data_IF_273081898378
#
_entry.id   IF_273081898378
#
_cell.length_a   1.000
_cell.length_b   1.000
_cell.length_c   1.000
_cell.angle_alpha   90.00
_cell.angle_beta   90.00
_cell.angle_gamma   90.00
#
_symmetry.space_group_name_H-M   'P 1'
#
loop_
_entity.id
_entity.type
_entity.pdbx_description
1 polymer ?
#
# COMPACT_ATOMS: atom_id res chain seq x y z
N UNK A 1 -28.08 7.37 17.85
CA UNK A 1 -26.48 7.40 17.48
C UNK A 1 -25.81 8.23 16.89
N UNK A 2 -24.73 8.99 17.75
CA UNK A 2 -23.97 9.57 16.61
C UNK A 2 -22.78 8.64 15.41
N UNK A 3 -22.86 9.51 14.39
CA UNK A 3 -21.85 9.11 13.37
C UNK A 3 -20.28 8.70 13.63
N UNK A 4 -19.80 9.37 15.06
CA UNK A 4 -18.23 8.91 15.49
C UNK A 4 -18.61 7.55 16.78
N UNK A 5 -19.92 7.50 16.83
CA UNK A 5 -20.46 6.29 17.49
C UNK A 5 -20.73 4.79 16.85
N UNK A 6 -20.79 5.39 15.76
CA UNK A 6 -21.32 4.29 14.54
C UNK A 6 -19.99 3.89 13.62
N UNK A 7 -19.20 5.15 13.65
CA UNK A 7 -17.75 4.96 13.04
C UNK A 7 -16.86 4.12 13.94
N UNK A 8 -17.09 4.41 14.82
CA UNK A 8 -15.86 3.32 16.33
C UNK A 8 -16.05 1.68 16.60
N UNK A 9 -17.65 1.89 16.24
CA UNK A 9 -18.29 0.64 16.41
C UNK A 9 -17.78 -0.39 14.83
N UNK A 10 -17.98 -0.30 13.78
CA UNK A 10 -17.64 -0.65 12.83
C UNK A 10 -16.19 -0.69 12.80
N UNK A 11 -15.50 0.16 12.99
CA UNK A 11 -14.11 0.28 12.98
C UNK A 11 -13.58 -1.29 14.06
N UNK A 12 -14.04 -1.51 15.21
CA UNK A 12 -14.12 -2.82 15.74
C UNK A 12 -14.22 -4.00 14.97
N UNK A 13 -15.64 -3.52 15.09
CA UNK A 13 -16.03 -5.22 14.06
C UNK A 13 -14.95 -5.55 13.41
N UNK A 14 -14.59 -4.43 12.27
CA UNK A 14 -13.55 -4.74 11.49
C UNK A 14 -12.35 -5.30 11.81
N UNK A 15 -11.77 -4.71 12.40
CA UNK A 15 -10.63 -5.26 13.20
C UNK A 15 -10.80 -6.67 13.47
N UNK A 16 -11.76 -7.07 14.42
CA UNK A 16 -12.37 -8.26 14.40
C UNK A 16 -12.60 -9.37 13.66
N UNK A 17 -13.08 -9.13 12.75
CA UNK A 17 -13.18 -9.56 11.62
C UNK A 17 -11.60 -9.81 11.09
N UNK A 18 -10.92 -8.98 10.55
CA UNK A 18 -9.75 -8.93 10.65
C UNK A 18 -8.50 -10.06 11.41
N UNK A 19 -8.71 -10.15 12.82
CA UNK A 19 -8.19 -10.52 13.83
C UNK A 19 -8.61 -12.47 13.47
N UNK A 20 -10.05 -12.49 12.72
CA UNK A 20 -10.38 -14.18 12.97
C UNK A 20 -9.99 -14.17 10.80
N UNK A 21 -8.98 -13.42 10.63
CA UNK A 21 -9.18 -13.46 8.74
C UNK A 21 -7.68 -13.11 8.17
N UNK A 22 -7.60 -12.98 6.92
CA UNK A 22 -6.89 -11.96 5.87
C UNK A 22 -7.81 -11.17 5.32
N UNK A 23 -7.02 -9.90 5.21
CA UNK A 23 -7.92 -9.12 4.21
C UNK A 23 -7.25 -8.07 3.30
N UNK A 24 -7.22 -7.61 2.52
CA UNK A 24 -6.89 -7.05 1.17
C UNK A 24 -7.97 -5.94 0.89
N UNK A 25 -7.03 -4.91 0.66
CA UNK A 25 -7.82 -3.60 0.25
C UNK A 25 -7.19 -2.94 -0.45
N UNK A 26 -8.13 -2.67 -1.89
CA UNK A 26 -7.31 -2.05 -3.11
C UNK A 26 -7.80 -0.39 -3.16
N UNK A 27 -6.68 0.51 -3.51
CA UNK A 27 -7.26 1.84 -3.79
C UNK A 27 -6.89 1.83 -4.94
N UNK A 28 -7.14 3.43 -5.52
CA UNK A 28 -6.90 4.06 -6.85
C UNK A 28 -7.95 4.64 -7.00
N UNK A 29 -7.81 6.21 -7.17
CA UNK A 29 -8.60 7.15 -7.91
C UNK A 29 -9.13 7.36 -8.72
N UNK A 30 -9.92 5.66 -9.30
CA UNK A 30 -11.13 5.98 -9.97
C UNK A 30 -12.42 6.44 -10.05
N UNK A 31 -12.83 7.59 -11.02
CA UNK A 31 -13.88 7.75 -11.44
C UNK A 31 -14.91 6.74 -11.21
N UNK A 32 -15.92 6.76 -10.73
CA UNK A 32 -17.35 6.15 -10.95
C UNK A 32 -17.73 5.51 -12.50
N UNK A 33 -17.96 6.57 -13.16
CA UNK A 33 -17.97 6.17 -14.75
C UNK A 33 -17.77 5.33 -15.39
N UNK A 34 -15.92 5.16 -15.26
CA UNK A 34 -15.46 4.30 -15.45
C UNK A 34 -15.51 2.90 -15.15
N UNK A 35 -15.63 2.72 -14.10
CA UNK A 35 -15.60 2.01 -13.11
C UNK A 35 -16.86 1.29 -13.04
N UNK A 36 -17.65 1.90 -12.12
CA UNK A 36 -19.00 0.79 -11.65
C UNK A 36 -20.30 1.39 -12.39
N UNK A 37 -20.09 1.80 -13.33
CA UNK A 37 -21.59 2.10 -14.34
C UNK A 37 -21.30 1.44 -15.87
N UNK A 38 -22.65 0.31 -15.44
CA UNK A 38 -22.67 -0.90 -16.85
C UNK A 38 -22.56 -0.56 -18.29
N UNK A 39 -22.97 0.83 -18.67
CA UNK A 39 -22.85 0.91 -20.19
C UNK A 39 -20.91 1.57 -20.84
N UNK A 40 -20.45 1.85 -19.27
CA UNK A 40 -19.16 2.31 -19.28
C UNK A 40 -17.99 1.90 -18.77
N UNK A 41 -18.02 0.74 -18.04
CA UNK A 41 -16.99 0.03 -17.35
C UNK A 41 -16.41 -0.62 -17.98
N UNK A 42 -14.78 -0.12 -17.05
CA UNK A 42 -13.48 -0.59 -17.85
C UNK A 42 -12.99 -1.76 -17.03
N UNK A 43 -14.14 -1.92 -15.48
CA UNK A 43 -14.01 -2.92 -14.23
C UNK A 43 -14.66 -3.96 -14.38
N UNK A 44 -14.86 -5.20 -15.44
CA UNK A 44 -15.82 -5.90 -15.69
C UNK A 44 -15.30 -7.07 -14.56
N UNK A 45 -14.29 -7.48 -14.37
CA UNK A 45 -14.47 -8.18 -12.91
C UNK A 45 -15.00 -7.95 -12.25
N UNK A 46 -14.54 -6.66 -11.31
CA UNK A 46 -15.52 -6.00 -10.79
C UNK A 46 -16.82 -5.99 -10.64
N UNK A 47 -17.36 -5.43 -11.85
CA UNK A 47 -18.57 -5.22 -11.84
C UNK A 47 -19.81 -6.76 -11.88
N UNK A 48 -18.98 -7.46 -12.84
CA UNK A 48 -19.40 -8.60 -13.00
C UNK A 48 -19.18 -9.83 -12.32
N UNK A 49 -18.07 -10.06 -11.50
CA UNK A 49 -17.93 -11.36 -11.13
C UNK A 49 -17.96 -10.93 -9.33
N UNK A 50 -16.88 -9.96 -8.79
CA UNK A 50 -16.45 -9.80 -7.54
C UNK A 50 -18.25 -9.04 -6.62
N UNK A 51 -18.91 -8.21 -7.43
CA UNK A 51 -19.68 -7.72 -7.08
C UNK A 51 -21.12 -8.80 -6.68
N UNK A 52 -21.27 -9.72 -7.52
CA UNK A 52 -21.92 -10.65 -7.05
C UNK A 52 -21.25 -11.79 -6.16
N UNK A 53 -20.43 -11.89 -5.56
CA UNK A 53 -19.74 -12.23 -4.37
C UNK A 53 -19.78 -11.45 -2.89
N UNK A 54 -19.59 -9.81 -2.97
CA UNK A 54 -20.23 -8.94 -2.32
C UNK A 54 -21.09 -8.09 -1.62
N UNK A 55 -20.59 -6.90 -1.24
CA UNK A 55 -21.01 -5.44 -1.68
C UNK A 55 -20.92 -5.09 -2.19
N UNK A 56 -21.22 -3.59 -2.81
CA UNK A 56 -21.14 -2.86 -3.67
C UNK A 56 -21.93 -1.56 -3.35
N UNK A 57 -21.36 -0.82 -2.67
CA UNK A 57 -21.79 1.17 -1.99
C UNK A 57 -22.31 1.71 -3.83
N UNK A 58 -23.08 1.52 -4.07
CA UNK A 58 -22.95 2.64 -5.16
C UNK A 58 -23.47 3.91 -5.12
N UNK A 59 -23.60 4.58 -4.15
CA UNK A 59 -23.31 5.75 -3.73
C UNK A 59 -22.63 6.12 -2.32
N UNK A 60 -21.44 5.47 -2.64
CA UNK A 60 -20.37 6.56 -2.33
C UNK A 60 -19.87 7.95 -2.82
N UNK A 61 -20.15 8.31 -1.67
CA UNK A 61 -19.04 10.05 -1.97
C UNK A 61 -18.24 10.27 -1.33
N UNK A 62 -17.34 11.14 -1.89
CA UNK A 62 -16.18 11.95 -1.40
C UNK A 62 -16.74 12.99 -0.30
N UNK A 63 -16.63 12.99 0.95
CA UNK A 63 -17.18 13.91 1.55
C UNK A 63 -16.52 15.58 1.06
N UNK A 64 -17.35 16.48 0.87
CA UNK A 64 -16.91 18.07 0.53
C UNK A 64 -16.80 19.02 1.74
N UNK A 65 -15.68 18.52 2.69
CA UNK A 65 -15.72 19.23 4.25
C UNK A 65 -14.58 20.30 3.53
N UNK A 66 -14.98 21.86 4.31
CA UNK A 66 -14.43 22.85 3.60
C UNK A 66 -12.72 22.89 4.26
N UNK A 67 -11.63 22.69 3.74
CA UNK A 67 -10.56 23.00 4.33
C UNK A 67 -9.85 21.33 4.42
N UNK A 68 -10.28 20.52 3.93
CA UNK A 68 -9.94 18.96 3.71
C UNK A 68 -9.56 18.71 2.48
N UNK A 69 -8.75 18.57 2.06
CA UNK A 69 -8.60 18.23 1.05
C UNK A 69 -8.11 16.32 0.70
N UNK A 70 -8.55 15.98 -0.78
CA UNK A 70 -9.03 14.52 -0.70
C UNK A 70 -8.39 14.15 -2.44
N UNK A 71 -7.13 13.95 -2.25
CA UNK A 71 -5.80 13.69 -3.41
C UNK A 71 -6.13 12.01 -2.92
N UNK A 72 -5.51 11.46 -3.88
CA UNK A 72 -5.28 9.99 -3.92
C UNK A 72 -4.01 9.58 -1.87
N UNK A 73 -3.51 10.19 -1.73
CA UNK A 73 -2.64 10.56 -0.73
C UNK A 73 -3.37 10.51 0.98
N UNK A 74 -4.62 11.63 0.55
CA UNK A 74 -5.01 12.18 1.75
C UNK A 74 -5.82 11.08 1.55
N UNK A 75 -7.16 10.78 0.48
CA UNK A 75 -7.98 9.75 0.52
C UNK A 75 -7.29 8.18 1.32
N UNK A 76 -6.42 8.01 1.11
CA UNK A 76 -5.59 7.24 0.98
C UNK A 76 -5.31 6.60 2.97
N UNK A 77 -5.08 7.90 3.42
CA UNK A 77 -5.16 8.37 4.91
C UNK A 77 -6.58 7.68 5.56
N UNK A 78 -7.67 8.85 5.19
CA UNK A 78 -8.88 8.61 5.42
C UNK A 78 -8.83 7.12 5.41
N UNK A 79 -9.21 6.27 4.59
CA UNK A 79 -9.57 5.01 4.55
C UNK A 79 -8.76 4.58 5.81
N UNK A 80 -7.22 4.06 5.94
CA UNK A 80 -6.60 3.55 6.62
C UNK A 80 -6.70 3.85 8.01
N UNK A 81 -6.71 5.26 8.24
CA UNK A 81 -7.23 6.03 9.88
C UNK A 81 -8.42 5.87 10.47
N UNK A 82 -9.30 6.16 9.13
CA UNK A 82 -11.36 6.24 9.50
C UNK A 82 -11.67 7.60 9.96
N UNK A 83 -10.67 8.53 9.47
CA UNK A 83 -10.42 10.00 10.23
C UNK A 83 -10.61 11.34 8.98
N UNK A 84 -11.18 11.89 8.61
CA UNK A 84 -11.11 13.17 7.79
C UNK A 84 -10.22 14.35 8.47
N UNK A 85 -8.92 14.19 8.08
CA UNK A 85 -8.15 15.51 9.13
C UNK A 85 -7.81 16.35 7.56
N UNK A 86 -6.99 17.38 8.25
CA UNK A 86 -6.23 18.56 7.01
C UNK A 86 -4.70 18.13 7.37
N UNK A 87 -4.10 17.19 6.42
CA UNK A 87 -2.87 17.50 6.05
C UNK A 87 -2.20 18.45 5.92
N UNK A 88 -1.04 18.10 6.09
CA UNK A 88 0.00 19.64 5.76
C UNK A 88 1.79 18.89 5.33
N UNK A 89 2.20 18.71 4.88
CA UNK A 89 3.66 18.62 4.15
C UNK A 89 4.40 18.30 5.57
N UNK A 90 4.97 17.64 6.18
CA UNK A 90 6.11 17.64 6.85
C UNK A 90 7.17 18.47 7.01
N UNK A 91 7.46 18.38 5.57
CA UNK A 91 9.07 19.19 5.38
C UNK A 91 8.42 21.25 5.04
N UNK A 92 7.11 21.14 4.70
CA UNK A 92 6.38 22.28 4.43
C UNK A 92 7.25 22.97 2.88
N UNK A 93 7.70 21.72 2.27
CA UNK A 93 7.64 21.99 0.74
C UNK A 93 6.60 21.99 -0.23
N UNK A 94 6.92 23.20 -1.39
CA UNK A 94 5.74 23.22 -2.37
C UNK A 94 5.80 21.90 -2.96
N UNK A 95 4.58 21.54 -3.52
CA UNK A 95 3.79 20.19 -3.48
C UNK A 95 4.44 18.65 -3.35
N UNK A 96 5.01 19.38 -1.68
CA UNK A 96 5.25 18.11 -0.30
C UNK A 96 4.06 17.04 -0.52
N UNK A 97 4.38 15.99 -0.60
CA UNK A 97 3.48 14.92 0.43
C UNK A 97 3.32 14.22 1.48
N UNK A 98 4.17 14.76 2.02
CA UNK A 98 4.83 13.86 3.15
C UNK A 98 3.79 14.13 4.34
N UNK A 99 3.27 12.76 4.41
CA UNK A 99 1.93 13.40 5.23
C UNK A 99 2.30 12.65 7.14
N UNK A 100 1.70 12.98 8.23
CA UNK A 100 1.35 12.45 9.28
C UNK A 100 0.56 12.25 10.10
N UNK A 101 -0.06 11.14 10.06
CA UNK A 101 -1.75 10.80 10.38
C UNK A 101 -1.14 10.95 11.74
N UNK A 102 -2.25 11.33 12.23
CA UNK A 102 -2.00 11.85 14.50
C UNK A 102 -3.19 10.66 15.11
N UNK A 103 -3.87 9.83 14.13
CA UNK A 103 -4.18 8.86 14.72
C UNK A 103 -3.89 7.57 14.31
N UNK A 104 -4.01 6.38 15.17
CA UNK A 104 -3.07 4.98 14.52
C UNK A 104 -4.02 4.65 13.09
N UNK A 105 -3.57 3.93 12.18
CA UNK A 105 -3.78 3.00 11.08
C UNK A 105 -4.72 1.95 11.93
N UNK A 106 -5.43 1.24 10.52
CA UNK A 106 -5.60 0.08 10.63
C UNK A 106 -4.68 -0.70 10.79
N UNK A 107 -3.53 -1.08 10.44
CA UNK A 107 -2.36 -2.01 10.82
C UNK A 107 -1.64 -2.07 11.96
N UNK A 108 -2.06 -0.42 12.83
CA UNK A 108 -1.42 -0.86 14.07
C UNK A 108 -1.81 -0.75 14.71
N UNK A 109 -3.54 -0.63 15.00
CA UNK A 109 -4.81 -1.60 15.56
C UNK A 109 -4.73 -3.01 15.56
N UNK A 110 -4.54 -3.65 14.04
CA UNK A 110 -4.09 -5.02 14.32
C UNK A 110 -3.31 -5.74 14.80
N UNK A 111 -2.26 -5.13 14.75
CA UNK A 111 -0.62 -5.53 15.02
C UNK A 111 -0.89 -5.14 16.40
N UNK A 112 -1.03 -4.34 16.82
CA UNK A 112 -1.76 -4.01 18.55
C UNK A 112 -2.43 -4.81 19.29
N UNK A 113 -3.95 -5.44 18.50
CA UNK A 113 -4.55 -5.96 19.22
C UNK A 113 -4.40 -7.60 19.36
N UNK A 114 -3.71 -7.99 17.84
CA UNK A 114 -3.33 -9.36 17.64
C UNK A 114 -1.97 -10.10 17.79
N UNK A 115 -0.66 -9.30 17.92
CA UNK A 115 0.79 -9.48 17.86
C UNK A 115 1.14 -9.79 16.56
N UNK A 116 0.51 -9.22 15.36
CA UNK A 116 0.36 -9.89 14.14
C UNK A 116 2.19 -9.39 13.96
N UNK A 117 2.74 -10.17 13.21
CA UNK A 117 4.01 -9.61 13.16
C UNK A 117 4.05 -8.77 11.64
N UNK A 118 5.60 -7.65 11.62
CA UNK A 118 5.39 -6.56 10.84
C UNK A 118 4.92 -7.23 8.97
N UNK A 119 5.84 -8.33 8.32
CA UNK A 119 5.92 -8.81 7.20
C UNK A 119 4.57 -9.64 7.45
N UNK A 120 3.89 -9.98 7.89
CA UNK A 120 2.44 -10.36 7.49
C UNK A 120 1.32 -9.13 7.58
N UNK A 121 1.76 -7.54 7.77
CA UNK A 121 0.66 -6.48 7.89
C UNK A 121 1.40 -5.71 6.21
N UNK A 122 0.96 -5.55 5.19
CA UNK A 122 2.02 -4.84 4.10
C UNK A 122 1.05 -3.75 3.49
N UNK A 123 2.09 -2.81 2.56
CA UNK A 123 1.45 -1.91 2.19
C UNK A 123 2.32 -2.03 0.89
N UNK A 124 1.30 -1.92 -0.50
CA UNK A 124 2.40 -2.37 -1.71
C UNK A 124 2.37 -1.08 -2.41
N UNK A 125 3.20 -0.48 -2.71
CA UNK A 125 3.03 0.78 -3.56
C UNK A 125 3.98 0.89 -4.02
N UNK A 126 3.98 1.50 -5.60
CA UNK A 126 4.46 1.90 -7.10
C UNK A 126 6.31 3.10 -6.36
N UNK A 127 5.65 3.63 -5.87
CA UNK A 127 6.74 4.43 -6.09
C UNK A 127 8.49 4.13 -5.29
N UNK A 128 8.95 4.88 -6.45
CA UNK A 128 10.63 4.80 -6.20
C UNK A 128 10.67 6.07 -4.78
N UNK A 129 9.66 6.38 -4.68
CA UNK A 129 10.30 7.46 -3.70
C UNK A 129 9.75 7.26 -2.73
N UNK A 130 10.65 8.05 -1.69
CA UNK A 130 10.32 7.59 0.11
C UNK A 130 9.26 8.32 0.51
N UNK A 131 8.37 9.46 -0.46
CA UNK A 131 7.54 10.11 0.05
C UNK A 131 6.22 9.63 0.53
N UNK A 132 5.78 8.44 -0.03
CA UNK A 132 5.02 7.98 0.44
C UNK A 132 4.84 6.81 1.51
N UNK A 133 6.01 6.59 2.15
CA UNK A 133 6.23 5.70 3.24
C UNK A 133 5.53 5.71 4.52
N UNK A 134 5.00 7.13 4.52
CA UNK A 134 4.15 7.89 5.62
C UNK A 134 2.67 6.77 5.83
N UNK A 135 2.02 6.15 4.87
CA UNK A 135 1.00 5.01 5.06
C UNK A 135 1.16 4.35 5.89
N UNK A 136 2.35 4.20 6.39
CA UNK A 136 3.02 3.19 7.36
C UNK A 136 2.40 2.92 8.81
N UNK A 137 2.46 4.31 9.01
CA UNK A 137 2.14 4.49 10.82
C UNK A 137 1.79 5.77 10.67
N UNK A 138 1.39 6.18 11.93
CA UNK A 138 0.78 7.11 12.82
C UNK A 138 1.81 7.67 14.07
N UNK A 139 1.69 9.18 13.97
CA UNK A 139 2.80 9.52 15.12
C UNK A 139 1.84 9.50 16.30
N UNK A 140 1.05 8.43 17.10
CA UNK A 140 0.49 8.54 18.11
C UNK A 140 1.04 7.83 18.95
N UNK A 141 1.36 8.29 20.13
CA UNK A 141 2.18 8.49 21.31
C UNK A 141 2.09 6.70 22.09
N UNK A 142 0.90 6.29 21.65
CA UNK A 142 0.69 5.05 21.75
C UNK A 142 0.63 3.81 20.96
N UNK A 143 0.87 3.97 19.94
CA UNK A 143 1.20 3.48 18.59
C UNK A 143 2.22 3.79 17.88
N UNK A 144 2.36 3.93 16.36
CA UNK A 144 3.44 4.35 15.72
C UNK A 144 4.69 3.16 15.44
N UNK A 145 5.74 3.48 15.15
CA UNK A 145 6.34 2.92 14.63
C UNK A 145 6.56 1.82 14.82
N UNK A 146 6.74 0.92 15.73
CA UNK A 146 6.62 -0.53 16.79
C UNK A 146 5.19 -1.19 15.85
N UNK A 147 4.01 -0.55 15.55
CA UNK A 147 3.05 -1.39 15.17
C UNK A 147 2.78 -1.02 13.38
N UNK A 148 3.74 -0.43 13.47
CA UNK A 148 3.93 -0.48 11.77
C UNK A 148 3.46 -1.30 10.60
N UNK A 149 2.15 -1.13 9.67
CA UNK A 149 3.01 -2.08 8.23
C UNK A 149 4.40 -2.37 7.74
N UNK A 150 4.61 -3.40 7.13
CA UNK A 150 6.13 -3.45 6.03
C UNK A 150 5.55 -2.81 4.76
N UNK A 151 6.27 -2.15 3.93
CA UNK A 151 6.25 -1.35 2.86
C UNK A 151 6.56 -2.13 1.36
N UNK A 152 5.84 -2.47 0.32
CA UNK A 152 6.87 -3.42 -1.02
C UNK A 152 6.84 -2.42 -1.70
N UNK A 153 8.05 -1.77 -2.04
CA UNK A 153 8.24 -0.88 -3.20
C UNK A 153 9.29 -0.86 -3.95
N UNK A 154 9.38 -0.18 -4.79
CA UNK A 154 10.38 -0.05 -5.73
C UNK A 154 11.59 1.11 -5.15
N UNK A 155 11.26 1.17 -4.01
CA UNK A 155 12.04 2.47 -3.39
C UNK A 155 12.81 0.97 -2.33
N UNK A 156 11.70 0.53 -1.35
CA UNK A 156 12.42 -0.14 -0.98
C UNK A 156 13.21 -1.78 -1.28
N UNK A 157 12.86 -2.02 -2.29
CA UNK A 157 14.14 -3.25 -3.62
C UNK A 157 15.16 -2.40 -3.44
N UNK A 158 14.61 -1.05 -3.67
CA UNK A 158 16.36 -0.59 -4.14
C UNK A 158 17.29 -0.08 -2.76
N UNK A 159 16.76 0.16 -2.18
CA UNK A 159 17.44 0.20 -0.55
C UNK A 159 18.21 -0.91 0.07
N UNK A 160 17.21 -2.18 0.04
CA UNK A 160 17.63 -3.40 0.02
C UNK A 160 18.94 -3.81 -1.37
N UNK A 161 18.83 -3.28 -2.35
CA UNK A 161 19.57 -3.45 -3.79
C UNK A 161 21.29 -3.31 -2.87
N UNK A 162 21.11 -1.88 -2.62
CA UNK A 162 22.07 -1.05 -2.08
C UNK A 162 23.16 -1.69 -0.94
N UNK A 163 22.36 -1.67 0.19
CA UNK A 163 22.55 -2.97 1.44
C UNK A 163 24.02 -3.82 0.80
N UNK A 164 23.07 -4.70 -0.19
CA UNK A 164 23.63 -6.03 -0.38
C UNK A 164 24.90 -5.53 -1.58
N UNK A 165 25.01 -4.86 -2.06
CA UNK A 165 25.73 -3.99 -3.26
C UNK A 165 27.31 -3.79 -2.21
N UNK A 166 26.88 -3.35 -1.09
CA UNK A 166 27.87 -2.61 -0.05
C UNK A 166 28.20 -3.49 0.34
N UNK A 167 27.63 -4.83 1.20
CA UNK A 167 27.96 -5.76 1.76
C UNK A 167 28.79 -6.97 1.03
N UNK A 168 28.53 -6.87 -0.72
CA UNK A 168 29.28 -7.69 -1.18
C UNK A 168 30.90 -7.26 -1.62
N UNK A 169 30.66 -6.04 -1.20
CA UNK A 169 32.47 -5.73 -1.45
C UNK A 169 33.06 -5.23 -2.97
N UNK A 170 32.03 -6.13 -3.95
CA UNK A 170 32.72 -6.08 -5.50
C UNK A 170 32.74 -4.28 -6.16
N UNK A 171 32.66 -3.29 -5.55
CA UNK A 171 32.02 -2.43 -5.97
C UNK A 171 33.54 -1.64 -5.89
N UNK A 172 34.30 -0.35 -6.45
CA UNK A 172 35.07 0.03 -6.67
C UNK A 172 35.22 1.48 -5.49
N UNK A 173 35.98 1.97 -4.82
CA UNK A 173 35.91 2.54 -4.04
C UNK A 173 35.01 4.28 -3.65
N UNK A 174 34.83 4.62 -4.77
CA UNK A 174 33.87 5.86 -5.41
C UNK A 174 32.70 5.47 -5.45
N UNK A 175 32.31 4.13 -5.72
CA UNK A 175 31.23 3.43 -5.95
C UNK A 175 29.96 3.22 -4.75
N UNK A 176 31.45 2.68 -3.61
CA UNK A 176 30.96 2.32 -2.40
C UNK A 176 30.75 3.15 -1.84
N UNK A 177 31.45 4.75 -1.81
CA UNK A 177 31.43 6.05 -0.74
C UNK A 177 29.53 6.39 -1.84
N UNK A 178 29.38 6.49 -2.93
CA UNK A 178 28.46 6.76 -3.57
C UNK A 178 27.27 6.41 -3.11
N UNK A 179 27.00 5.13 -3.11
CA UNK A 179 26.23 4.01 -2.55
C UNK A 179 25.94 3.89 -1.30
N UNK A 180 27.02 4.32 -0.18
CA UNK A 180 26.82 4.54 1.44
C UNK A 180 26.19 5.77 1.33
N UNK A 181 26.45 6.80 0.92
CA UNK A 181 25.98 8.31 0.89
C UNK A 181 24.31 7.80 0.49
N UNK A 182 23.74 7.19 -0.93
CA UNK A 182 22.60 6.97 -0.51
C UNK A 182 21.94 6.22 -0.10
N UNK A 183 22.23 5.49 0.63
CA UNK A 183 21.66 4.46 1.56
C UNK A 183 21.45 5.56 3.03
N UNK A 184 22.60 6.43 3.62
CA UNK A 184 22.06 6.76 4.62
C UNK A 184 21.15 8.21 4.06
N UNK A 185 21.09 8.71 3.05
CA UNK A 185 20.37 9.71 2.69
C UNK A 185 19.07 9.22 2.59
N UNK A 186 18.90 7.63 2.48
CA UNK A 186 17.31 7.25 2.52
C UNK A 186 16.92 6.69 4.19
N UNK A 187 17.91 5.85 4.62
CA UNK A 187 17.61 5.77 5.87
C UNK A 187 17.29 7.08 6.92
N UNK A 188 17.57 8.32 6.54
CA UNK A 188 17.17 9.64 7.47
C UNK A 188 15.35 10.27 6.71
N UNK A 189 15.04 9.79 6.10
CA UNK A 189 13.85 10.10 5.62
C UNK A 189 13.22 10.44 6.38
N UNK A 190 12.71 8.90 6.89
CA UNK A 190 11.57 9.17 8.03
C UNK A 190 12.02 9.01 9.70
N UNK A 191 12.66 10.62 9.79
CA UNK A 191 12.68 10.80 11.56
C UNK A 191 12.28 10.13 12.23
N UNK A 192 10.96 9.58 12.03
CA UNK A 192 10.17 8.70 12.91
C UNK A 192 10.40 7.92 13.46
N UNK A 193 11.13 6.93 12.19
CA UNK A 193 12.23 5.61 12.92
C UNK A 193 13.15 5.11 13.83
N UNK A 194 13.68 6.59 13.94
CA UNK A 194 14.75 6.67 14.98
C UNK A 194 15.78 5.77 14.71
N UNK A 195 16.01 5.73 13.13
CA UNK A 195 17.27 4.44 12.98
C UNK A 195 17.08 2.94 12.57
N UNK A 196 15.32 3.15 13.29
CA UNK A 196 15.03 1.36 13.32
C UNK A 196 14.34 1.41 11.80
N UNK A 197 14.60 1.78 10.54
CA UNK A 197 13.89 1.77 9.08
C UNK A 197 14.68 0.30 8.67
N UNK A 198 14.63 -0.86 9.09
CA UNK A 198 14.78 -2.08 8.52
C UNK A 198 13.45 -3.00 8.84
N UNK A 199 13.55 -3.87 7.94
CA UNK A 199 12.12 -4.37 7.25
C UNK A 199 11.97 -5.94 8.28
N UNK A 200 13.22 -6.11 8.33
CA UNK A 200 13.40 -7.61 8.65
C UNK A 200 13.55 -9.11 7.98
N UNK A 201 13.75 -9.80 8.32
CA UNK A 201 14.60 -10.88 7.90
C UNK A 201 13.58 -11.67 6.65
N UNK A 202 12.12 -11.76 6.70
CA UNK A 202 11.23 -12.42 5.71
C UNK A 202 11.34 -11.72 4.61
N UNK A 203 11.21 -10.39 4.68
CA UNK A 203 10.89 -9.22 3.39
C UNK A 203 12.34 -9.11 2.90
N UNK A 204 13.62 -8.95 3.85
CA UNK A 204 14.80 -9.14 3.02
C UNK A 204 15.11 -10.70 2.37
N UNK A 205 14.55 -11.59 2.82
CA UNK A 205 14.54 -12.90 2.04
C UNK A 205 13.64 -13.02 0.49
N UNK A 206 12.00 -12.42 1.17
CA UNK A 206 11.53 -12.08 -0.41
C UNK A 206 12.37 -11.22 -1.57
N UNK A 207 12.68 -9.80 -0.99
CA UNK A 207 14.05 -9.61 -1.95
C UNK A 207 14.76 -10.16 -2.65
N UNK A 208 15.53 -11.08 -1.66
CA UNK A 208 16.75 -11.61 -2.37
C UNK A 208 15.86 -13.29 -3.46
N UNK A 209 14.40 -13.27 -3.07
CA UNK A 209 14.04 -14.45 -4.16
C UNK A 209 13.55 -13.31 -5.30
N UNK A 210 12.94 -12.17 -5.12
CA UNK A 210 12.66 -11.19 -6.50
C UNK A 210 13.89 -10.94 -6.86
N UNK A 211 15.39 -10.27 -6.53
CA UNK A 211 16.19 -10.02 -6.95
C UNK A 211 17.31 -11.52 -8.30
N UNK A 212 16.61 -12.62 -7.45
CA UNK A 212 16.81 -13.70 -8.15
C UNK A 212 16.28 -13.93 -9.53
N UNK A 213 15.04 -13.56 -9.51
CA UNK A 213 14.16 -13.71 -10.45
C UNK A 213 14.29 -12.51 -11.85
N UNK A 214 14.41 -11.40 -11.00
CA UNK A 214 14.19 -9.94 -11.88
C UNK A 214 16.04 -9.42 -12.01
N UNK A 215 16.73 -9.53 -10.97
CA UNK A 215 18.01 -9.02 -11.18
C UNK A 215 17.87 -7.82 -10.54
N UNK A 216 18.86 -7.25 -10.62
CA UNK A 216 19.33 -5.54 -10.14
C UNK A 216 18.98 -4.62 -10.96
N UNK A 217 18.75 -4.58 -11.86
CA UNK A 217 19.16 -3.58 -12.89
C UNK A 217 16.78 -2.71 -13.01
N UNK A 218 16.36 -3.66 -12.55
CA UNK A 218 14.61 -3.08 -12.67
C UNK A 218 14.55 -2.82 -13.82
N UNK A 219 14.99 -3.54 -15.28
CA UNK A 219 14.38 -3.62 -16.44
C UNK A 219 13.02 -4.95 -16.98
N UNK A 220 13.65 -5.74 -15.92
CA UNK A 220 12.68 -7.30 -16.48
C UNK A 220 11.39 -6.90 -15.59
N UNK A 221 11.24 -6.12 -14.47
CA UNK A 221 9.92 -6.30 -13.45
C UNK A 221 8.74 -5.54 -14.45
N UNK A 222 7.33 -5.98 -14.09
CA UNK A 222 6.34 -5.70 -14.20
C UNK A 222 6.35 -4.27 -14.27
N UNK A 223 6.15 -2.79 -14.79
CA UNK A 223 5.35 -1.20 -14.80
C UNK A 223 4.22 -0.99 -14.31
N UNK A 224 4.44 -0.26 -13.50
CA UNK A 224 2.89 0.59 -13.16
C UNK A 224 2.14 -0.37 -11.63
N UNK A 225 1.20 -0.51 -12.25
CA UNK A 225 0.11 -1.02 -11.25
C UNK A 225 0.17 -2.29 -11.37
N UNK A 226 1.10 -3.33 -12.67
CA UNK A 226 1.20 -4.43 -12.67
C UNK A 226 2.31 -4.61 -12.43
N UNK A 227 2.79 -4.12 -11.71
CA UNK A 227 4.18 -4.40 -10.51
C UNK A 227 3.92 -4.74 -9.30
N UNK A 228 2.72 -4.06 -9.22
CA UNK A 228 1.95 -4.01 -7.36
C UNK A 228 1.07 -5.09 -7.32
N UNK A 229 0.45 -5.56 -8.81
CA UNK A 229 -0.30 -7.00 -8.58
C UNK A 229 0.77 -8.01 -8.65
N UNK A 230 2.29 -7.91 -8.83
CA UNK A 230 3.36 -8.78 -9.32
C UNK A 230 3.29 -8.95 -7.26
N UNK A 231 3.91 -8.43 -6.87
CA UNK A 231 4.19 -7.66 -5.65
C UNK A 231 3.55 -8.51 -4.38
N UNK A 232 2.05 -7.96 -4.90
CA UNK A 232 0.95 -8.64 -4.14
C UNK A 232 0.99 -9.58 -3.98
N UNK A 233 0.43 -10.48 -5.28
CA UNK A 233 0.30 -12.28 -5.38
C UNK A 233 1.70 -12.71 -5.17
N UNK A 234 2.65 -12.52 -5.21
CA UNK A 234 3.92 -13.16 -4.68
C UNK A 234 4.11 -13.00 -2.92
N UNK A 235 4.03 -11.87 -2.53
CA UNK A 235 3.39 -11.58 -0.67
C UNK A 235 2.51 -12.27 -0.62
N UNK A 236 1.29 -12.99 -1.33
CA UNK A 236 0.54 -13.87 -0.68
C UNK A 236 0.73 -14.75 -0.64
N UNK A 237 1.88 -15.54 -1.54
CA UNK A 237 2.19 -16.63 -1.28
C UNK A 237 3.71 -16.80 -0.22
N UNK A 238 4.19 -16.29 -0.27
CA UNK A 238 5.47 -16.11 0.48
C UNK A 238 5.10 -15.40 1.75
N UNK A 239 4.76 -14.27 1.92
CA UNK A 239 4.78 -13.40 3.40
C UNK A 239 3.54 -13.90 4.08
N UNK A 240 2.16 -14.26 3.41
CA UNK A 240 1.53 -14.47 4.37
C UNK A 240 0.63 -14.24 4.76
N UNK A 241 0.22 -12.16 4.24
CA UNK A 241 -0.68 -11.17 4.64
C UNK A 241 -1.83 -11.57 5.73
N UNK A 242 -2.05 -11.12 7.16
CA UNK A 242 -2.98 -11.01 7.43
C UNK A 242 -3.99 -9.78 7.16
N UNK A 243 -3.30 -8.44 6.35
CA UNK A 243 -3.99 -7.14 6.58
C UNK A 243 -2.61 -7.02 4.89
N UNK A 244 -3.66 -6.77 3.68
CA UNK A 244 -2.35 -6.10 2.96
C UNK A 244 -3.43 -4.83 1.60
N UNK A 245 -2.49 -3.90 2.05
CA UNK A 245 -3.36 -2.78 1.70
C UNK A 245 -2.23 -2.60 -0.56
N UNK A 246 -3.16 -2.31 -1.13
CA UNK A 246 -2.66 -2.08 -2.66
C UNK A 246 -2.96 -0.49 -3.11
N UNK A 247 -1.73 0.03 -3.17
CA UNK A 247 -1.96 1.38 -3.24
C UNK A 247 -1.88 1.58 -5.09
N UNK A 248 -2.92 1.46 -5.67
CA UNK A 248 -2.83 1.56 -7.26
C UNK A 248 -2.55 3.08 -7.84
N UNK A 249 -2.04 3.39 -8.61
CA UNK A 249 -1.97 4.89 -8.93
C UNK A 249 -1.43 4.87 -10.14
N UNK A 250 -1.83 3.93 -11.10
CA UNK A 250 -1.70 4.79 -13.14
C UNK A 250 -2.84 5.51 -13.55
N UNK A 251 -3.91 5.16 -12.82
CA UNK A 251 -4.94 6.08 -12.69
C UNK A 251 -4.86 7.54 -12.59
N UNK A 252 -4.09 7.58 -11.30
CA UNK A 252 -4.35 8.93 -10.78
C UNK A 252 -3.00 9.93 -11.51
N UNK A 253 -2.00 9.05 -12.14
CA UNK A 253 -0.77 10.06 -12.91
C UNK A 253 -1.66 10.43 -14.31
N UNK A 254 -3.13 9.63 -15.11
CA UNK A 254 -2.95 10.02 -16.14
C UNK A 254 -4.91 10.90 -16.26
N UNK A 255 -5.10 10.77 -14.63
CA UNK A 255 -6.74 11.43 -14.35
C UNK A 255 -6.66 12.39 -15.39
N UNK A 256 -6.20 13.54 -15.38
CA UNK A 256 -6.12 14.45 -16.36
C UNK A 256 -5.77 14.58 -17.49
N UNK A 257 -5.16 13.17 -18.04
CA UNK A 257 -4.77 13.18 -19.23
C UNK A 257 -5.59 12.57 -20.54
N UNK A 258 -5.31 11.75 -21.39
CA UNK A 258 -5.78 10.95 -22.20
C UNK A 258 -6.87 10.11 -21.59
N UNK A 259 -8.04 10.10 -22.02
CA UNK A 259 -9.59 9.14 -21.60
C UNK A 259 -8.58 7.52 -22.05
N UNK A 260 -7.96 7.49 -23.15
CA UNK A 260 -7.57 6.32 -23.23
C UNK A 260 -6.58 5.45 -22.10
N UNK A 261 -5.70 6.27 -21.92
CA UNK A 261 -5.12 6.17 -20.99
C UNK A 261 -5.22 5.85 -19.42
N UNK A 262 -6.11 6.46 -19.13
CA UNK A 262 -7.07 6.55 -17.94
C UNK A 262 -7.86 5.31 -18.18
N UNK A 263 -9.07 4.68 -18.69
CA UNK A 263 -9.78 3.56 -18.77
C UNK A 263 -8.74 2.33 -19.11
N UNK A 264 -7.44 2.63 -19.89
CA UNK A 264 -6.74 1.63 -19.88
C UNK A 264 -5.72 1.21 -18.42
N UNK A 265 -5.77 2.00 -17.60
CA UNK A 265 -5.21 2.02 -16.39
C UNK A 265 -6.38 1.73 -15.43
N UNK A 266 -7.64 1.61 -15.67
CA UNK A 266 -8.80 1.19 -15.09
C UNK A 266 -8.85 0.10 -15.16
N UNK A 267 -8.57 -1.10 -16.50
CA UNK A 267 -8.95 -2.11 -17.24
C UNK A 267 -7.62 -2.83 -16.29
N UNK A 268 -6.03 -2.28 -16.26
CA UNK A 268 -5.08 -2.97 -15.42
C UNK A 268 -5.66 -2.96 -14.00
N UNK A 269 -6.21 -2.34 -13.55
CA UNK A 269 -6.69 -2.43 -12.11
C UNK A 269 -7.52 -3.29 -11.84
N UNK A 270 -8.13 -3.63 -12.56
CA UNK A 270 -9.53 -4.31 -12.27
C UNK A 270 -8.94 -6.16 -12.73
N UNK A 271 -8.33 -6.23 -13.54
CA UNK A 271 -7.30 -7.51 -14.14
C UNK A 271 -6.24 -7.62 -12.94
N UNK A 272 -5.93 -7.22 -12.33
CA UNK A 272 -4.84 -6.90 -11.20
C UNK A 272 -5.63 -7.42 -9.87
N UNK A 273 -6.79 -6.74 -9.74
CA UNK A 273 -7.83 -7.54 -9.26
C UNK A 273 -8.38 -8.65 -9.01
N UNK A 274 -8.81 -8.90 -9.79
CA UNK A 274 -9.07 -10.65 -10.30
C UNK A 274 -7.78 -11.62 -10.21
N UNK A 275 -6.43 -11.31 -10.50
CA UNK A 275 -5.46 -11.87 -10.16
C UNK A 275 -4.98 -12.18 -8.41
N UNK A 276 -4.85 -10.93 -8.11
CA UNK A 276 -5.19 -10.53 -6.21
C UNK A 276 -6.59 -11.99 -6.10
N UNK A 277 -7.71 -11.74 -6.51
CA UNK A 277 -8.20 -12.67 -6.04
C UNK A 277 -8.01 -14.17 -6.43
N UNK A 278 -7.45 -14.63 -7.45
CA UNK A 278 -7.76 -15.61 -7.90
C UNK A 278 -6.34 -16.38 -6.95
N UNK A 279 -5.25 -15.48 -6.59
CA UNK A 279 -4.95 -16.17 -5.61
C UNK A 279 -5.13 -16.24 -3.93
N UNK A 280 -5.84 -14.87 -3.84
CA UNK A 280 -6.48 -15.90 -2.32
C UNK A 280 -7.11 -16.93 -2.60
N UNK A 281 -7.99 -17.30 -3.27
CA UNK A 281 -8.75 -18.12 -3.50
C UNK A 281 -7.36 -20.06 -3.50
N UNK A 282 -6.91 -19.37 -4.30
CA UNK A 282 -5.67 -20.56 -4.47
C UNK A 282 -5.04 -21.20 -3.35
N UNK A 283 -5.04 -20.03 -2.46
CA UNK A 283 -4.48 -20.28 -0.89
C UNK A 283 -5.08 -20.55 -0.11
N UNK A 284 -5.47 -22.12 0.25
CA UNK A 284 -6.30 -22.86 1.68
C UNK A 284 -6.43 -21.99 3.14
N UNK A 285 -4.78 -21.07 3.22
CA UNK A 285 -5.38 -20.66 4.40
C UNK A 285 -5.88 -19.44 4.30
N UNK A 286 -6.24 -18.83 3.32
CA UNK A 286 -7.11 -17.44 3.01
C UNK A 286 -8.73 -17.93 2.80
N UNK A 287 -9.07 -18.89 2.31
CA UNK A 287 -10.07 -19.70 2.07
C UNK A 287 -10.75 -19.78 3.01
N UNK A 288 -10.33 -20.41 4.36
CA UNK A 288 -10.85 -20.61 5.49
C UNK A 288 -10.86 -19.42 6.74
N UNK A 289 -10.58 -18.39 6.23
CA UNK A 289 -10.20 -17.12 6.78
C UNK A 289 -10.87 -15.45 5.92
N UNK A 290 -11.58 -15.42 4.78
CA UNK A 290 -12.08 -14.68 3.86
C UNK A 290 -14.17 -15.09 3.92
N UNK A 291 -14.57 -14.67 4.76
CA UNK A 291 -16.16 -14.68 4.81
C UNK A 291 -16.59 -13.55 4.01
#
# INVERSE_FOLDING_TARGET
>A
MDAATLAGVARRDFIKGLGAGAGAVALGGVRRRESIEAGTTYSPFLCHELVKRGTLFKRMEIAQIEGVETSHAEGTLFIITGKYDKYKDVGNKFLGARFEAKVPTLFEYLRKAYAVPSHRTLTINCEDRPDEEFLSFSSHHHYGVDYRSNVLSLYRFKAFLLERQVKEGKLGEKELAERRKALEKWEKVDYRTGGKDQQGREIEGFWERWREYYGDTGFVNPRGDRLLTELTVRALKELRPRLVMVNYTDCDYVHWGNMSHYTRAVAIMDEGIKQIVAAVEANEEYRKSVV
#
